data_IF_241985298398
#
_entry.id   IF_241985298398
#
_cell.length_a   1.000
_cell.length_b   1.000
_cell.length_c   1.000
_cell.angle_alpha   90.00
_cell.angle_beta   90.00
_cell.angle_gamma   90.00
#
_symmetry.space_group_name_H-M   'P 1'
#
loop_
_entity.id
_entity.type
_entity.pdbx_description
1 polymer ?
#
# COMPACT_ATOMS: atom_id res chain seq x y z
N UNK A 1 -2.35 0.45 12.10
CA UNK A 1 -1.34 0.17 13.07
C UNK A 1 -0.17 0.48 12.49
N UNK A 2 0.64 1.81 13.36
CA UNK A 2 2.00 2.07 13.03
C UNK A 2 3.16 0.95 14.11
N UNK A 3 3.93 0.33 13.64
CA UNK A 3 4.87 -0.33 14.76
C UNK A 3 5.66 0.93 15.43
N UNK A 4 5.73 1.73 15.27
CA UNK A 4 6.79 2.22 16.04
C UNK A 4 8.11 2.03 15.90
N UNK A 5 8.67 1.79 14.93
CA UNK A 5 9.58 1.83 14.31
C UNK A 5 9.66 2.73 13.48
N UNK A 6 10.94 3.20 13.96
CA UNK A 6 11.60 4.56 13.22
C UNK A 6 12.09 3.93 12.50
N UNK A 7 11.87 4.31 11.28
CA UNK A 7 12.34 3.87 9.45
C UNK A 7 13.07 4.90 8.57
N UNK A 8 14.10 4.43 8.55
CA UNK A 8 15.25 5.87 7.55
C UNK A 8 15.79 5.06 6.15
N UNK A 9 15.26 6.39 5.24
CA UNK A 9 16.57 6.22 4.05
C UNK A 9 15.78 4.17 3.24
N UNK A 10 16.43 3.44 2.89
CA UNK A 10 16.24 2.47 2.01
C UNK A 10 15.08 1.43 2.86
N UNK A 11 14.50 1.77 3.99
CA UNK A 11 13.66 0.52 5.14
C UNK A 11 12.52 0.97 4.72
N UNK A 12 12.29 2.34 4.11
CA UNK A 12 11.47 3.00 3.84
C UNK A 12 10.38 2.65 3.05
N UNK A 13 9.16 2.10 2.83
CA UNK A 13 8.59 2.05 1.91
C UNK A 13 6.98 3.12 1.80
N UNK A 14 6.97 3.40 0.28
CA UNK A 14 5.20 4.08 0.42
C UNK A 14 4.46 3.82 -0.35
N UNK A 15 3.37 3.48 0.49
CA UNK A 15 2.30 2.71 0.53
C UNK A 15 1.06 3.40 0.29
N UNK A 16 0.28 3.30 -1.43
CA UNK A 16 -0.92 3.98 -1.31
C UNK A 16 -2.19 3.04 -0.78
N UNK A 17 -3.15 4.20 0.27
CA UNK A 17 -3.76 3.38 1.13
C UNK A 17 -5.23 2.90 -0.12
N UNK A 18 -5.67 4.07 -1.15
CA UNK A 18 -6.16 3.66 -2.07
C UNK A 18 -4.87 3.29 -3.67
N UNK A 19 -5.50 2.62 -4.30
CA UNK A 19 -4.47 1.66 -5.39
C UNK A 19 -4.79 2.68 -6.45
N UNK A 20 -3.55 3.06 -6.82
CA UNK A 20 -3.22 3.96 -8.28
C UNK A 20 -4.22 3.27 -9.44
N UNK A 21 -4.36 2.03 -9.74
CA UNK A 21 -5.09 1.28 -10.47
C UNK A 21 -6.42 1.40 -10.16
N UNK A 22 -7.07 2.07 -8.75
CA UNK A 22 -8.63 2.07 -8.65
C UNK A 22 -8.65 3.56 -8.72
N UNK A 23 -8.03 4.16 -8.42
CA UNK A 23 -7.88 5.87 -8.57
C UNK A 23 -6.87 6.76 -8.77
N UNK A 24 -6.43 6.78 -10.53
CA UNK A 24 -5.61 7.10 -10.49
C UNK A 24 -5.02 8.77 -9.93
N UNK A 25 -5.74 9.69 -9.95
CA UNK A 25 -5.74 10.89 -9.35
C UNK A 25 -4.79 10.89 -8.05
N UNK A 26 -5.17 10.50 -7.08
CA UNK A 26 -4.72 10.16 -6.15
C UNK A 26 -3.00 9.88 -6.21
N UNK A 27 -2.56 9.50 -6.63
CA UNK A 27 -0.61 8.77 -7.02
C UNK A 27 0.13 9.60 -6.03
N UNK A 28 -0.51 11.54 -6.33
CA UNK A 28 0.66 12.20 -5.96
C UNK A 28 -0.21 13.23 -4.45
N UNK A 29 -1.58 12.27 -4.18
CA UNK A 29 -1.92 12.52 -2.78
C UNK A 29 -1.31 12.59 -1.46
N UNK A 30 -0.92 13.25 -1.05
CA UNK A 30 -0.22 13.59 0.30
C UNK A 30 -1.20 12.26 1.66
N UNK A 31 -2.09 12.58 1.48
CA UNK A 31 -3.53 11.66 2.44
C UNK A 31 -3.68 10.35 1.81
N UNK A 32 -3.36 10.18 0.57
CA UNK A 32 -3.28 8.94 0.00
C UNK A 32 -1.91 7.67 0.09
N UNK A 33 -0.78 8.53 0.64
CA UNK A 33 0.37 8.20 0.40
C UNK A 33 0.69 7.74 1.93
N UNK A 34 1.09 6.63 2.62
CA UNK A 34 1.53 6.19 3.96
C UNK A 34 3.32 5.80 3.82
N UNK A 35 4.34 6.81 4.61
CA UNK A 35 5.50 5.21 4.65
C UNK A 35 5.32 4.70 5.85
N UNK A 36 5.71 3.59 5.96
CA UNK A 36 5.29 2.59 6.43
C UNK A 36 7.08 1.73 6.17
N UNK A 37 7.28 0.43 7.53
CA UNK A 37 8.71 -0.27 7.25
C UNK A 37 8.00 -1.26 6.39
N UNK A 38 8.90 -1.77 5.74
CA UNK A 38 8.44 -3.26 4.86
C UNK A 38 7.84 -4.30 5.67
N UNK A 39 7.49 -4.70 6.68
CA UNK A 39 6.48 -5.34 7.55
C UNK A 39 5.63 -5.02 7.70
N UNK A 40 5.54 -3.36 7.92
CA UNK A 40 3.70 -2.76 7.80
C UNK A 40 3.41 -2.88 6.19
N UNK A 41 4.11 -2.98 5.67
CA UNK A 41 3.99 -2.70 3.81
C UNK A 41 3.25 -3.89 3.53
N UNK A 42 3.62 -5.20 4.16
CA UNK A 42 3.19 -6.19 3.79
C UNK A 42 1.81 -6.65 4.09
N UNK A 43 2.36 -6.45 5.29
CA UNK A 43 0.15 -6.30 6.06
C UNK A 43 -0.39 -5.54 5.07
N UNK A 44 -0.38 -4.27 5.37
CA UNK A 44 -1.46 -3.38 4.40
C UNK A 44 -1.14 -4.14 3.03
N UNK A 45 -0.90 -4.40 2.57
CA UNK A 45 -0.98 -5.17 0.83
C UNK A 45 -1.85 -6.18 1.08
N UNK A 46 -1.86 -7.30 2.01
CA UNK A 46 -2.78 -8.30 2.40
C UNK A 46 -3.91 -7.63 2.87
N UNK A 47 -4.00 -7.00 3.51
CA UNK A 47 -5.53 -6.20 3.93
C UNK A 47 -6.29 -5.44 2.80
N UNK A 48 -5.42 -4.80 2.14
CA UNK A 48 -6.20 -4.02 1.63
C UNK A 48 -6.56 -4.60 -0.28
N UNK A 49 -5.90 -5.92 -0.65
CA UNK A 49 -5.73 -6.64 -1.70
C UNK A 49 -7.30 -7.60 -1.14
N UNK A 50 -7.22 -8.03 -0.18
CA UNK A 50 -8.58 -8.53 0.16
C UNK A 50 -9.72 -7.97 -0.16
N UNK A 51 -9.81 -6.17 0.40
CA UNK A 51 -10.94 -5.33 0.05
C UNK A 51 -10.91 -5.51 -1.58
N UNK A 52 -9.74 -5.16 -2.71
CA UNK A 52 -10.38 -4.00 -3.55
C UNK A 52 -10.56 -5.64 -4.57
N UNK A 53 -9.41 -7.12 -4.05
CA UNK A 53 -10.19 -8.41 -4.92
C UNK A 53 -11.22 -8.71 -5.07
N UNK A 54 -11.71 -8.53 -3.62
CA UNK A 54 -13.24 -8.59 -3.89
C UNK A 54 -14.23 -7.62 -4.70
N UNK A 55 -13.99 -6.70 -4.92
CA UNK A 55 -14.77 -5.53 -5.11
C UNK A 55 -14.47 -5.56 -6.53
N UNK A 56 -13.31 -6.10 -7.30
CA UNK A 56 -12.92 -6.26 -9.05
C UNK A 56 -12.67 -7.66 -8.64
N UNK A 57 -13.44 -8.07 -10.20
CA UNK A 57 -13.37 -9.43 -10.42
C UNK A 57 -12.51 -9.59 -11.19
N UNK A 58 -11.21 -9.22 -11.52
CA UNK A 58 -9.93 -9.27 -11.91
C UNK A 58 -8.82 -9.79 -11.11
N UNK A 59 -8.23 -11.12 -11.00
CA UNK A 59 -7.33 -11.17 -10.30
C UNK A 59 -6.20 -10.80 -10.47
N UNK A 60 -5.32 -10.11 -9.99
CA UNK A 60 -3.91 -9.88 -10.26
C UNK A 60 -3.31 -9.80 -9.18
N UNK A 61 -2.12 -10.68 -7.83
CA UNK A 61 -1.23 -10.44 -7.65
C UNK A 61 0.12 -10.81 -7.43
N UNK A 62 1.13 -10.62 -6.97
CA UNK A 62 1.57 -8.99 -6.48
C UNK A 62 2.30 -8.11 -7.33
N UNK A 63 2.39 -6.84 -7.85
CA UNK A 63 3.57 -6.11 -8.13
C UNK A 63 4.69 -6.29 -7.34
N UNK A 64 5.83 -7.04 -7.78
CA UNK A 64 7.07 -6.94 -7.30
C UNK A 64 7.74 -5.76 -7.42
N UNK A 65 8.36 -5.22 -6.62
CA UNK A 65 9.06 -3.71 -7.12
C UNK A 65 10.54 -4.34 -5.97
#
# INVERSE_FOLDING_TARGET
MECGKLVYGKQVHHHHKIPIAVQPNLKLDKDNVVTVCNQCHNVLENELNVIYHHMSGSGSPPYHF
#
